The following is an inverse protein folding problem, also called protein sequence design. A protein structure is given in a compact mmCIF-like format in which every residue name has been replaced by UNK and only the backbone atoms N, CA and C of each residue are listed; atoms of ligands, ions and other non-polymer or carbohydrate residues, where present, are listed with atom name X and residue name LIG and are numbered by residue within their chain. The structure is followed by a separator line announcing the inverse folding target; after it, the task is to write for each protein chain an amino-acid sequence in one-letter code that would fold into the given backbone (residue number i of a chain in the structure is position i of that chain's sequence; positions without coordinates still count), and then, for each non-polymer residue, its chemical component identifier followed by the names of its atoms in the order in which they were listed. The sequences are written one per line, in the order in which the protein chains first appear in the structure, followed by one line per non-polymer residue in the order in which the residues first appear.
data_IF_271016534384
#
_entry.id   IF_271016534384
#
_cell.length_a   1.000
_cell.length_b   1.000
_cell.length_c   1.000
_cell.angle_alpha   90.00
_cell.angle_beta   90.00
_cell.angle_gamma   90.00
#
_symmetry.space_group_name_H-M   'P 1'
#
loop_
_entity.id
_entity.type
_entity.pdbx_description
1 polymer ?
#
# COMPACT_ATOMS: atom_id res chain seq x y z
N UNK A 1 -41.11 -3.71 -28.50
CA UNK A 1 -39.92 -4.63 -27.94
C UNK A 1 -38.54 -4.38 -28.45
N UNK A 2 -38.19 -3.45 -28.32
CA UNK A 2 -36.89 -3.80 -28.80
C UNK A 2 -35.89 -4.27 -28.17
N UNK A 3 -34.78 -5.02 -29.07
CA UNK A 3 -34.36 -6.00 -28.44
C UNK A 3 -32.98 -5.19 -27.63
N UNK A 4 -32.85 -5.70 -26.34
CA UNK A 4 -31.69 -5.72 -25.08
C UNK A 4 -30.55 -5.82 -26.44
N UNK A 5 -30.27 -4.69 -27.08
CA UNK A 5 -28.19 -4.72 -27.49
C UNK A 5 -27.65 -5.49 -26.47
N UNK A 6 -26.53 -6.21 -26.56
CA UNK A 6 -25.44 -6.44 -26.16
C UNK A 6 -24.67 -5.38 -25.65
N UNK A 7 -25.20 -4.90 -24.77
CA UNK A 7 -24.64 -3.73 -23.81
C UNK A 7 -22.97 -4.65 -23.35
N UNK A 8 -22.06 -4.86 -23.75
CA UNK A 8 -21.06 -5.07 -22.86
C UNK A 8 -20.86 -4.21 -22.12
N UNK A 9 -20.36 -5.11 -20.69
CA UNK A 9 -20.10 -4.19 -19.84
C UNK A 9 -18.77 -3.39 -20.01
N UNK A 10 -18.79 -2.08 -19.39
CA UNK A 10 -17.68 -1.19 -19.40
C UNK A 10 -16.87 -1.39 -18.00
N UNK A 11 -15.64 -1.38 -17.84
CA UNK A 11 -15.14 -1.74 -16.65
C UNK A 11 -14.11 -0.27 -16.37
N UNK A 12 -13.99 0.32 -15.18
CA UNK A 12 -12.72 0.73 -15.17
C UNK A 12 -11.96 0.34 -14.18
N UNK A 13 -10.72 0.35 -14.43
CA UNK A 13 -9.67 -0.21 -13.17
C UNK A 13 -8.59 0.84 -12.62
N UNK A 14 -8.58 0.71 -11.60
CA UNK A 14 -8.23 1.66 -10.31
C UNK A 14 -7.15 0.87 -9.54
N UNK A 15 -5.58 1.15 -9.73
CA UNK A 15 -5.04 0.44 -9.16
C UNK A 15 -3.83 1.16 -7.93
N UNK A 16 -4.60 1.09 -6.60
CA UNK A 16 -3.19 1.21 -5.41
C UNK A 16 -1.90 0.87 -5.74
N UNK A 17 -1.31 0.94 -6.52
CA UNK A 17 0.28 0.47 -6.89
C UNK A 17 1.28 0.21 -5.61
N UNK A 18 1.19 1.28 -4.66
CA UNK A 18 1.80 0.88 -3.25
C UNK A 18 1.26 -0.21 -2.49
N UNK A 19 -0.09 -0.15 -2.67
CA UNK A 19 -0.59 -1.38 -1.78
C UNK A 19 -0.39 -2.86 -2.34
N UNK A 20 -0.66 -2.73 -3.61
CA UNK A 20 -0.74 -3.88 -4.18
C UNK A 20 0.76 -4.88 -4.33
N UNK A 21 2.08 -4.00 -3.87
CA UNK A 21 2.97 -4.64 -4.06
C UNK A 21 4.02 -4.47 -2.11
N UNK A 22 3.23 -3.28 -1.60
CA UNK A 22 4.00 -3.24 -0.43
C UNK A 22 3.21 -4.69 0.44
N UNK A 23 4.21 -4.91 1.26
CA UNK A 23 3.85 -6.18 2.52
C UNK A 23 3.15 -7.75 1.37
N UNK A 24 3.53 -7.45 0.23
CA UNK A 24 2.45 -8.91 -0.28
C UNK A 24 3.24 -10.18 -0.75
N UNK A 25 4.54 -9.94 -0.59
CA UNK A 25 5.31 -10.45 -1.31
C UNK A 25 5.97 -10.74 -2.71
N UNK A 26 5.30 -9.28 -3.53
CA UNK A 26 5.01 -9.01 -4.70
C UNK A 26 6.06 -7.88 -4.66
N UNK A 27 6.90 -8.30 -5.57
CA UNK A 27 7.78 -6.76 -5.78
C UNK A 27 7.70 -6.40 -7.40
N UNK A 28 7.94 -5.15 -7.20
CA UNK A 28 7.60 -4.57 -8.28
C UNK A 28 7.89 -5.31 -9.40
N UNK A 29 9.41 -5.98 -9.59
CA UNK A 29 9.67 -6.54 -10.60
C UNK A 29 8.68 -7.95 -11.02
N UNK A 30 7.97 -8.68 -9.80
CA UNK A 30 7.43 -9.94 -10.04
C UNK A 30 5.61 -9.27 -10.44
N UNK A 31 5.08 -8.45 -10.29
CA UNK A 31 3.81 -7.56 -10.20
C UNK A 31 3.84 -7.88 -11.69
N UNK A 32 2.67 -8.99 -11.68
CA UNK A 32 1.82 -9.12 -12.91
C UNK A 32 0.06 -9.36 -12.82
N UNK A 33 -0.20 -8.01 -13.49
CA UNK A 33 -1.36 -7.19 -13.66
C UNK A 33 -2.19 -8.72 -14.65
N UNK A 34 -1.66 -9.29 -15.75
CA UNK A 34 -2.31 -9.82 -16.89
C UNK A 34 -3.17 -10.73 -16.79
N UNK A 35 -2.89 -12.06 -15.69
CA UNK A 35 -4.09 -13.02 -15.39
C UNK A 35 -5.23 -12.00 -14.88
N UNK A 36 -5.11 -11.03 -14.35
CA UNK A 36 -6.61 -10.33 -13.96
C UNK A 36 -7.20 -9.67 -14.64
N UNK A 37 -6.37 -8.72 -15.77
CA UNK A 37 -6.97 -8.56 -16.63
C UNK A 37 -7.60 -9.05 -17.94
N UNK A 38 -7.38 -10.53 -18.60
CA UNK A 38 -7.74 -11.82 -18.75
C UNK A 38 -9.06 -11.92 -18.04
N UNK A 39 -8.95 -12.50 -16.48
CA UNK A 39 -10.78 -12.33 -16.04
C UNK A 39 -11.17 -10.97 -16.19
N UNK A 40 -10.71 -10.05 -16.25
CA UNK A 40 -11.74 -8.98 -16.28
C UNK A 40 -12.40 -9.10 -17.82
N UNK A 41 -11.28 -9.29 -18.97
CA UNK A 41 -11.65 -9.34 -19.85
C UNK A 41 -13.40 -10.13 -20.38
N UNK A 42 -13.43 -11.29 -19.43
CA UNK A 42 -14.30 -12.41 -19.64
C UNK A 42 -15.83 -11.69 -19.47
N UNK A 43 -15.50 -10.50 -18.13
CA UNK A 43 -16.57 -10.03 -18.22
C UNK A 43 -17.30 -8.62 -18.55
N UNK A 44 -16.09 -8.01 -19.56
CA UNK A 44 -16.33 -6.79 -20.36
C UNK A 44 -15.30 -6.33 -20.84
N UNK A 45 -15.47 -5.10 -20.92
CA UNK A 45 -14.48 -4.88 -22.14
C UNK A 45 -13.95 -3.14 -21.04
N UNK A 46 -12.82 -3.56 -20.51
CA UNK A 46 -11.48 -2.65 -20.03
C UNK A 46 -11.58 -1.46 -20.98
N UNK A 47 -12.12 -0.34 -20.11
CA UNK A 47 -11.90 0.58 -21.02
C UNK A 47 -10.95 1.95 -20.31
N UNK A 48 -11.49 1.86 -19.31
CA UNK A 48 -10.01 2.46 -18.55
C UNK A 48 -9.39 1.82 -17.49
N UNK A 49 -8.00 2.33 -17.27
CA UNK A 49 -7.04 1.46 -16.41
C UNK A 49 -5.82 2.59 -16.11
N UNK A 50 -6.02 2.76 -14.93
CA UNK A 50 -4.73 3.71 -14.17
C UNK A 50 -4.35 3.26 -13.05
N UNK A 51 -3.27 3.35 -12.92
CA UNK A 51 -2.28 3.18 -11.52
C UNK A 51 -1.89 4.45 -10.66
N UNK A 52 -2.00 4.29 -9.51
CA UNK A 52 -1.47 5.56 -8.88
C UNK A 52 -0.07 5.50 -7.92
N UNK A 53 0.51 6.26 -8.03
CA UNK A 53 1.75 5.74 -7.09
C UNK A 53 2.84 7.48 -6.86
N UNK A 54 3.48 7.23 -6.14
CA UNK A 54 4.95 8.14 -6.05
C UNK A 54 5.77 6.95 -7.10
N UNK A 55 5.90 7.20 -8.03
CA UNK A 55 6.70 6.50 -9.01
C UNK A 55 8.20 6.80 -8.63
N UNK A 56 8.84 7.75 -8.80
CA UNK A 56 10.12 7.92 -7.30
C UNK A 56 10.42 6.51 -7.28
N UNK A 57 9.62 5.87 -6.46
CA UNK A 57 9.71 4.89 -5.86
C UNK A 57 9.84 3.47 -6.50
N UNK A 58 9.22 3.83 -7.35
CA UNK A 58 8.62 2.16 -8.24
C UNK A 58 9.47 2.02 -9.91
N UNK A 59 9.81 3.01 -9.72
CA UNK A 59 10.31 3.24 -11.55
C UNK A 59 10.44 1.85 -12.79
N UNK A 60 10.88 1.13 -11.84
CA UNK A 60 10.69 -0.19 -12.57
C UNK A 60 9.72 -1.02 -12.73
N UNK A 61 8.05 -0.97 -12.43
CA UNK A 61 7.57 -1.42 -12.26
C UNK A 61 6.38 -0.43 -13.64
N UNK A 62 7.16 0.91 -14.27
CA UNK A 62 6.50 2.00 -15.40
C UNK A 62 6.92 0.84 -16.54
N UNK A 63 7.76 0.87 -16.89
CA UNK A 63 7.34 -0.15 -18.23
C UNK A 63 6.42 -1.18 -18.27
N UNK A 64 6.59 -2.30 -17.29
CA UNK A 64 5.04 -3.46 -17.60
C UNK A 64 3.74 -2.88 -17.52
N UNK A 65 3.54 -2.19 -16.88
CA UNK A 65 2.53 -1.17 -16.45
C UNK A 65 1.92 -0.75 -18.28
N UNK A 66 2.57 -0.02 -18.58
CA UNK A 66 2.27 0.87 -19.41
C UNK A 66 2.46 -0.13 -20.84
N UNK A 67 3.19 -1.39 -20.83
CA UNK A 67 2.69 -2.42 -21.94
C UNK A 67 1.22 -2.86 -21.84
N UNK A 68 0.76 -3.41 -20.70
CA UNK A 68 -0.43 -3.16 -20.34
C UNK A 68 -1.94 -2.36 -20.57
N UNK A 69 -1.22 -1.26 -21.05
CA UNK A 69 -2.33 -0.03 -21.42
C UNK A 69 -2.48 0.95 -19.90
N UNK A 70 -2.02 0.34 -19.19
CA UNK A 70 -2.43 1.25 -18.07
C UNK A 70 -1.45 2.75 -17.78
N UNK A 71 -2.81 3.91 -17.87
CA UNK A 71 -1.75 4.84 -17.45
C UNK A 71 -1.35 4.92 -15.87
N UNK A 72 0.07 6.05 -15.81
CA UNK A 72 0.43 6.26 -14.76
C UNK A 72 0.11 7.24 -14.41
N UNK A 73 -0.06 7.35 -12.62
CA UNK A 73 -0.84 9.17 -11.98
C UNK A 73 0.29 9.00 -11.46
N UNK A 74 1.19 9.98 -11.17
CA UNK A 74 2.03 10.55 -10.33
C UNK A 74 1.44 11.09 -9.15
N UNK A 75 1.80 10.71 -7.75
CA UNK A 75 1.28 11.38 -6.93
C UNK A 75 2.53 11.16 -6.08
N UNK A 76 3.60 12.69 -6.47
CA UNK A 76 4.36 12.71 -5.10
C UNK A 76 3.85 13.21 -3.72
N UNK A 77 4.82 12.81 -2.45
CA UNK A 77 4.39 13.21 -1.25
C UNK A 77 4.32 14.31 -1.65
N UNK A 78 2.96 15.31 -0.96
CA UNK A 78 3.27 16.85 -0.06
C UNK A 78 3.65 17.28 0.78
N UNK A 79 4.00 16.33 1.74
CA UNK A 79 4.25 16.63 3.10
C UNK A 79 5.25 15.05 3.43
N UNK A 80 6.68 15.20 4.57
CA UNK A 80 6.89 14.01 4.98
C UNK A 80 5.81 13.23 5.41
N UNK A 81 4.58 13.67 5.79
CA UNK A 81 3.57 12.74 6.36
C UNK A 81 2.92 12.40 5.02
N UNK A 82 2.67 12.52 4.07
CA UNK A 82 1.87 12.68 3.25
C UNK A 82 1.81 10.98 2.79
N UNK A 83 1.13 10.33 3.35
CA UNK A 83 0.80 8.42 3.20
C UNK A 83 -0.39 8.46 2.08
N UNK A 84 -0.79 9.28 1.92
CA UNK A 84 -2.58 9.11 1.68
C UNK A 84 -3.14 9.96 0.60
N UNK A 85 -1.83 10.58 0.06
CA UNK A 85 -2.21 11.13 -1.43
C UNK A 85 -2.80 10.41 -2.61
N UNK A 86 -2.28 9.32 -2.47
CA UNK A 86 -2.15 8.68 -3.85
C UNK A 86 -3.66 7.85 -3.99
N UNK A 87 -4.61 7.63 -2.42
CA UNK A 87 -5.42 7.15 -2.00
C UNK A 87 -6.44 8.16 -2.92
N UNK A 88 -6.52 9.02 -1.84
CA UNK A 88 -7.22 9.96 -2.02
C UNK A 88 -7.29 10.48 -3.74
N UNK A 89 -6.08 10.58 -4.37
CA UNK A 89 -6.55 10.89 -5.59
C UNK A 89 -7.37 9.88 -6.66
N UNK A 90 -6.80 8.73 -6.48
CA UNK A 90 -7.43 7.52 -6.75
C UNK A 90 -9.35 7.56 -6.39
N UNK A 91 -8.92 7.89 -4.95
CA UNK A 91 -10.96 7.71 -5.03
C UNK A 91 -11.32 9.05 -5.80
N UNK A 92 -10.84 10.64 -5.88
CA UNK A 92 -11.60 11.05 -6.21
C UNK A 92 -11.30 10.99 -7.57
N UNK A 93 -10.76 10.83 -8.69
CA UNK A 93 -11.05 9.92 -10.13
C UNK A 93 -11.83 8.86 -10.45
N UNK A 94 -11.75 8.20 -9.26
CA UNK A 94 -12.64 7.17 -9.68
C UNK A 94 -14.81 7.60 -9.36
N UNK A 95 -14.48 8.23 -8.36
CA UNK A 95 -15.97 9.39 -8.16
C UNK A 95 -16.57 10.34 -9.17
N UNK A 96 -15.60 10.64 -9.85
CA UNK A 96 -15.51 12.13 -11.05
C UNK A 96 -16.03 10.96 -12.01
N UNK A 97 -15.02 9.62 -12.19
CA UNK A 97 -15.44 8.65 -13.87
C UNK A 97 -16.63 8.54 -13.65
N UNK A 98 -17.34 8.01 -12.39
CA UNK A 98 -18.81 7.66 -12.13
C UNK A 98 -20.01 8.50 -12.28
N UNK A 99 -19.72 9.78 -12.17
CA UNK A 99 -20.65 10.61 -12.26
C UNK A 99 -20.54 11.29 -13.53
N UNK A 100 -19.21 11.45 -14.42
CA UNK A 100 -18.70 11.81 -16.05
C UNK A 100 -19.03 10.64 -16.75
N UNK A 101 -19.46 9.57 -16.64
CA UNK A 101 -19.42 8.31 -17.53
C UNK A 101 -20.41 7.61 -17.04
N UNK A 102 -21.29 7.76 -17.29
CA UNK A 102 -22.68 7.10 -17.26
C UNK A 102 -22.72 5.03 -17.61
N UNK A 103 -21.95 4.99 -19.07
CA UNK A 103 -21.96 4.15 -19.31
C UNK A 103 -20.96 2.99 -18.76
N UNK A 104 -19.64 3.50 -17.82
CA UNK A 104 -19.07 2.97 -17.04
C UNK A 104 -20.11 2.32 -15.98
N UNK A 105 -20.15 0.89 -15.95
CA UNK A 105 -20.77 0.08 -14.86
C UNK A 105 -20.07 -0.37 -13.98
N UNK A 106 -19.19 -0.98 -14.30
CA UNK A 106 -18.09 -1.65 -13.40
C UNK A 106 -16.92 -0.91 -13.12
N UNK A 107 -16.58 -0.59 -11.81
CA UNK A 107 -15.27 -0.51 -11.21
C UNK A 107 -14.62 -1.35 -10.44
N UNK A 108 -12.77 -1.86 -11.07
CA UNK A 108 -12.47 -2.30 -10.13
C UNK A 108 -11.30 -1.62 -9.42
N UNK A 109 -11.24 -1.86 -8.20
CA UNK A 109 -10.21 -1.43 -7.49
C UNK A 109 -8.68 -2.36 -6.75
N UNK A 110 -8.42 -1.86 -7.69
CA UNK A 110 -6.52 -2.82 -7.24
C UNK A 110 -6.23 -2.60 -6.08
N UNK A 111 -6.77 -2.96 -4.76
CA UNK A 111 -6.28 -2.74 -3.80
C UNK A 111 -6.80 -3.47 -2.38
N UNK A 112 -5.72 -3.82 -1.74
CA UNK A 112 -6.31 -4.66 -0.39
C UNK A 112 -6.80 -4.14 1.25
N UNK A 113 -7.34 -2.74 0.49
CA UNK A 113 -7.07 -1.88 2.25
C UNK A 113 -8.65 -1.42 2.26
N UNK A 114 -8.64 -1.81 3.83
CA UNK A 114 -10.06 -1.11 4.00
C UNK A 114 -10.43 0.23 4.22
N UNK A 115 -9.57 1.22 3.74
CA UNK A 115 -9.64 2.70 3.50
C UNK A 115 -10.22 2.79 2.32
N UNK A 116 -10.75 2.28 1.52
CA UNK A 116 -11.33 2.02 0.03
C UNK A 116 -12.61 1.27 0.84
N UNK A 117 -13.18 1.24 1.43
CA UNK A 117 -14.86 0.90 1.80
C UNK A 117 -15.40 1.85 1.43
N UNK A 118 -15.71 3.01 2.19
CA UNK A 118 -16.02 4.22 1.39
C UNK A 118 -16.78 4.35 -0.01
N UNK A 119 -15.20 4.49 -0.60
CA UNK A 119 -15.57 4.43 -2.29
C UNK A 119 -16.24 3.11 -2.76
N UNK A 120 -16.08 1.99 -2.08
CA UNK A 120 -17.51 0.94 -2.56
C UNK A 120 -18.18 1.13 -2.63
N UNK A 121 -18.64 1.64 -0.99
CA UNK A 121 -20.07 1.98 -0.65
C UNK A 121 -20.51 2.77 -1.98
N UNK A 122 -20.05 3.88 -2.25
CA UNK A 122 -20.47 5.08 -3.01
C UNK A 122 -20.62 4.55 -3.98
N UNK A 123 -19.51 4.08 -4.57
CA UNK A 123 -19.96 3.18 -6.32
C UNK A 123 -21.18 2.74 -6.03
N UNK A 124 -21.72 1.56 -5.30
CA UNK A 124 -22.80 0.53 -4.87
C UNK A 124 -23.94 1.54 -5.25
N UNK A 125 -23.47 2.29 -4.09
CA UNK A 125 -25.21 3.51 -4.00
C UNK A 125 -25.06 4.38 -5.36
N UNK A 126 -24.27 4.26 -6.27
CA UNK A 126 -24.84 4.55 -7.50
C UNK A 126 -25.03 3.88 -8.12
N UNK A 127 -25.70 2.29 -8.06
CA UNK A 127 -25.53 1.43 -8.95
C UNK A 127 -24.35 1.17 -9.91
N UNK A 128 -22.91 0.99 -9.43
CA UNK A 128 -22.08 0.88 -9.99
C UNK A 128 -21.88 -0.57 -9.08
N UNK A 129 -21.35 -1.76 -10.16
CA UNK A 129 -20.73 -3.01 -9.79
C UNK A 129 -19.56 -3.20 -9.38
N UNK A 130 -18.73 -3.20 -8.30
CA UNK A 130 -17.67 -3.09 -7.36
C UNK A 130 -16.64 -4.44 -7.81
N UNK A 131 -15.50 -4.63 -8.26
CA UNK A 131 -14.69 -5.26 -7.81
C UNK A 131 -13.50 -5.15 -7.50
N UNK A 132 -13.09 -5.70 -6.14
CA UNK A 132 -11.73 -5.97 -5.43
C UNK A 132 -10.87 -6.43 -6.26
N UNK A 133 -9.75 -6.27 -6.08
CA UNK A 133 -8.42 -7.05 -6.88
C UNK A 133 -7.33 -6.75 -6.14
N UNK A 134 -6.91 -7.79 -5.23
CA UNK A 134 -5.45 -7.67 -4.35
C UNK A 134 -5.01 -9.28 -4.31
N UNK A 135 -3.92 -9.34 -3.25
CA UNK A 135 -3.20 -10.27 -3.10
C UNK A 135 -4.35 -10.89 -1.66
N UNK A 136 -4.63 -11.86 -1.54
CA UNK A 136 -5.38 -12.90 -0.39
C UNK A 136 -4.77 -12.30 1.08
N UNK A 137 -3.69 -12.53 1.01
CA UNK A 137 -3.06 -12.20 2.33
C UNK A 137 -2.78 -10.92 2.69
N UNK A 138 -3.08 -9.69 1.53
CA UNK A 138 -2.93 -8.34 1.93
C UNK A 138 -4.21 -7.72 1.79
N UNK A 139 -5.36 -8.67 1.97
CA UNK A 139 -6.80 -8.01 1.25
C UNK A 139 -7.42 -7.86 2.73
N UNK A 140 -7.67 -6.85 3.49
CA UNK A 140 -8.99 -7.04 4.60
C UNK A 140 -10.38 -7.36 4.23
N UNK A 141 -10.95 -8.06 5.39
CA UNK A 141 -12.31 -8.96 5.08
C UNK A 141 -13.50 -7.77 4.93
N UNK A 142 -12.91 -6.73 5.41
CA UNK A 142 -13.66 -5.07 5.73
C UNK A 142 -14.03 -4.90 4.16
N UNK A 143 -12.71 -5.08 3.39
CA UNK A 143 -12.87 -4.86 2.04
C UNK A 143 -13.41 -5.73 0.95
N UNK A 144 -13.11 -6.49 1.33
CA UNK A 144 -13.80 -7.95 0.43
C UNK A 144 -15.21 -7.84 0.37
N UNK A 145 -15.53 -7.72 1.97
CA UNK A 145 -17.32 -7.69 2.07
C UNK A 145 -18.01 -6.37 1.66
N UNK A 146 -16.97 -5.04 1.74
CA UNK A 146 -17.81 -3.65 0.63
C UNK A 146 -18.09 -3.84 -0.70
N UNK A 147 -17.12 -4.83 -1.11
CA UNK A 147 -17.08 -5.19 -2.95
C UNK A 147 -18.51 -6.30 -3.08
N UNK A 148 -19.54 -6.02 -4.44
CA UNK A 148 -19.57 -7.28 -4.89
C UNK A 148 -19.20 -8.44 -5.49
N UNK A 149 -17.39 -8.31 -5.70
CA UNK A 149 -17.04 -9.38 -6.28
C UNK A 149 -15.38 -8.86 -5.83
N UNK A 150 -14.68 -10.24 -5.89
CA UNK A 150 -13.07 -9.78 -5.93
C UNK A 150 -12.08 -10.97 -6.12
N UNK A 151 -11.00 -10.50 -7.07
CA UNK A 151 -10.13 -11.18 -7.73
C UNK A 151 -9.09 -11.08 -7.15
N UNK A 152 -8.78 -12.31 -6.85
CA UNK A 152 -6.85 -12.46 -5.90
C UNK A 152 -5.95 -12.98 -6.99
N UNK A 153 -5.41 -11.66 -7.03
CA UNK A 153 -3.52 -11.99 -7.71
C UNK A 153 -3.30 -13.28 -7.12
N UNK A 154 -2.24 -13.95 -7.81
CA UNK A 154 -1.15 -14.90 -7.34
C UNK A 154 -0.07 -13.70 -8.07
N UNK A 155 0.92 -13.89 -7.00
CA UNK A 155 2.33 -13.58 -7.28
C UNK A 155 3.03 -14.84 -7.80
N UNK A 156 3.57 -14.11 -8.79
CA UNK A 156 4.62 -15.25 -9.72
C UNK A 156 5.35 -16.05 -8.91
N UNK A 157 5.20 -17.69 -8.87
CA UNK A 157 6.40 -18.31 -8.34
C UNK A 157 7.20 -18.03 -9.00
N UNK A 158 8.28 -18.49 -8.43
CA UNK A 158 10.22 -17.88 -9.17
C UNK A 158 10.54 -19.58 -9.74
N UNK A 159 9.32 -20.36 -10.32
CA UNK A 159 9.28 -21.56 -11.29
C UNK A 159 8.83 -21.00 -12.16
N UNK A 160 7.80 -20.49 -12.80
CA UNK A 160 7.51 -20.61 -14.21
C UNK A 160 8.80 -19.51 -15.64
N UNK A 161 9.39 -20.08 -15.43
CA UNK A 161 10.48 -20.14 -16.48
C UNK A 161 10.39 -21.84 -17.92
N UNK A 162 10.06 -22.14 -18.52
CA UNK A 162 10.12 -22.64 -19.79
C UNK A 162 8.92 -23.75 -20.03
N UNK A 163 7.74 -23.39 -20.13
CA UNK A 163 7.16 -24.25 -21.11
C UNK A 163 6.53 -23.16 -22.19
N UNK A 164 6.65 -22.79 -23.32
CA UNK A 164 6.48 -22.03 -24.14
C UNK A 164 7.80 -22.07 -25.30
N UNK A 165 8.27 -23.07 -25.54
CA UNK A 165 8.49 -22.71 -27.24
C UNK A 165 8.84 -24.54 -27.31
N UNK A 166 8.01 -25.35 -27.99
CA UNK A 166 9.03 -26.34 -28.30
C UNK A 166 7.63 -26.98 -29.59
N UNK A 167 7.36 -26.56 -30.28
CA UNK A 167 6.93 -27.56 -31.38
C UNK A 167 6.98 -27.22 -33.10
N UNK A 168 7.48 -28.02 -34.07
CA UNK A 168 7.34 -27.74 -35.00
C UNK A 168 8.60 -26.74 -35.66
N UNK A 169 10.01 -27.08 -36.28
CA UNK A 169 10.33 -28.32 -36.99
C UNK A 169 10.11 -28.31 -38.45
N UNK A 170 10.96 -27.57 -38.98
CA UNK A 170 11.47 -27.86 -40.55
C UNK A 170 13.20 -27.91 -40.78
N UNK A 171 13.43 -28.68 -41.84
CA UNK A 171 14.87 -29.37 -41.83
C UNK A 171 15.44 -28.93 -42.97
N UNK A 172 16.70 -28.86 -43.56
CA UNK A 172 17.21 -28.69 -44.34
C UNK A 172 17.77 -27.12 -45.13
N UNK A 173 19.28 -27.02 -45.21
CA UNK A 173 20.32 -27.13 -45.85
C UNK A 173 21.95 -26.67 -45.26
N UNK A 174 22.41 -27.04 -45.56
CA UNK A 174 23.33 -26.68 -45.79
C UNK A 174 24.47 -25.79 -46.42
N UNK A 175 25.34 -24.89 -46.91
CA UNK A 175 26.32 -24.27 -47.71
C UNK A 175 26.93 -23.06 -46.75
N UNK A 176 28.10 -22.97 -46.11
CA UNK A 176 29.16 -23.16 -46.30
C UNK A 176 30.31 -22.47 -47.59
N UNK A 177 31.02 -21.68 -47.51
CA UNK A 177 32.15 -21.05 -48.13
C UNK A 177 31.40 -18.99 -47.71
N UNK A 178 32.32 -18.34 -47.36
CA UNK A 178 34.00 -18.48 -47.17
C UNK A 178 34.35 -16.61 -46.53
N UNK A 179 35.43 -16.55 -45.65
CA UNK A 179 36.43 -15.97 -46.13
C UNK A 179 36.50 -14.41 -45.53
N UNK A 180 36.73 -13.85 -44.68
CA UNK A 180 37.99 -12.60 -44.65
C UNK A 180 37.88 -11.58 -43.99
N UNK A 181 38.61 -11.04 -43.02
CA UNK A 181 39.80 -10.84 -42.80
C UNK A 181 40.04 -9.99 -41.44
N UNK A 182 41.02 -10.12 -41.12
CA UNK A 182 41.66 -9.38 -40.06
C UNK A 182 42.16 -8.08 -39.32
N UNK A 183 42.48 -7.90 -38.79
CA UNK A 183 43.30 -7.07 -37.75
C UNK A 183 42.66 -5.18 -38.16
N UNK A 184 43.30 -4.37 -37.05
CA UNK A 184 43.57 -4.13 -35.61
C UNK A 184 43.71 -2.80 -35.62
N UNK A 185 44.54 -2.65 -34.14
CA UNK A 185 45.37 -1.38 -33.62
C UNK A 185 43.82 0.12 -32.95
N UNK A 186 44.41 -0.08 -31.92
CA UNK A 186 45.19 0.70 -30.68
C UNK A 186 45.86 2.07 -31.10
N UNK A 187 45.50 3.29 -29.99
CA UNK A 187 46.35 4.28 -29.61
C UNK A 187 45.89 5.17 -30.42
N UNK A 188 45.88 6.47 -30.20
CA UNK A 188 46.47 7.09 -28.61
C UNK A 188 45.41 8.45 -28.68
N UNK A 189 45.34 9.58 -27.24
CA UNK A 189 46.26 10.40 -26.54
C UNK A 189 46.44 11.26 -27.17
N UNK A 190 46.05 13.14 -26.63
CA UNK A 190 46.73 14.61 -26.73
C UNK A 190 45.40 14.54 -27.25
N UNK A 191 44.87 15.56 -25.77
CA UNK A 191 46.42 16.61 -24.67
C UNK A 191 45.78 18.17 -25.81
N UNK A 192 46.00 19.11 -24.79
CA UNK A 192 46.26 20.67 -24.85
C UNK A 192 44.85 21.18 -25.77
N UNK A 193 44.53 22.36 -24.78
CA UNK A 193 44.72 23.30 -23.94
C UNK A 193 43.96 24.35 -23.85
N UNK A 194 43.86 25.16 -22.54
CA UNK A 194 43.77 26.61 -22.28
C UNK A 194 42.41 27.31 -22.68
N UNK A 195 42.11 27.98 -21.40
CA UNK A 195 41.95 29.01 -20.51
C UNK A 195 41.13 29.48 -19.59
N UNK A 196 40.88 29.63 -18.66
CA UNK A 196 40.31 31.16 -17.31
C UNK A 196 39.76 32.18 -17.78
N UNK A 197 38.49 32.37 -17.49
CA UNK A 197 38.63 33.01 -15.94
C UNK A 197 36.93 33.15 -15.10
N UNK A 198 37.15 32.31 -13.65
CA UNK A 198 36.10 33.24 -12.63
C UNK A 198 35.08 33.62 -12.78
N UNK A 199 34.09 33.11 -11.64
CA UNK A 199 34.01 33.17 -10.23
C UNK A 199 33.49 32.38 -9.64
N UNK A 200 33.51 31.50 -8.56
CA UNK A 200 33.55 31.96 -6.76
C UNK A 200 32.30 32.50 -6.15
N UNK A 201 31.81 31.43 -5.75
CA UNK A 201 30.80 31.24 -4.52
C UNK A 201 30.58 30.05 -4.28
N UNK A 202 30.74 29.13 -3.03
CA UNK A 202 31.30 29.07 -1.92
C UNK A 202 30.64 27.01 -1.39
N UNK A 203 31.74 26.58 -1.39
CA UNK A 203 31.53 25.19 -0.60
C UNK A 203 32.68 24.78 0.85
N UNK A 204 31.35 25.10 1.67
CA UNK A 204 31.83 24.47 3.15
C UNK A 204 32.09 23.85 3.06
N UNK A 205 32.50 22.81 3.27
CA UNK A 205 32.64 21.00 3.69
C UNK A 205 32.61 21.52 5.34
N UNK A 206 32.08 20.22 5.67
CA UNK A 206 32.35 20.16 7.38
C UNK A 206 32.89 18.56 7.54
N UNK A 207 34.21 18.62 8.49
CA UNK A 207 34.43 17.12 8.33
C UNK A 207 33.53 16.61 9.49
N UNK A 208 34.14 15.22 9.81
CA UNK A 208 33.67 14.10 9.74
C UNK A 208 34.31 14.74 11.71
N UNK A 209 33.49 14.39 13.15
CA UNK A 209 33.92 14.13 14.38
C UNK A 209 32.98 13.11 15.06
N UNK A 210 33.60 12.77 15.29
CA UNK A 210 32.77 11.84 16.49
C UNK A 210 32.83 12.51 17.92
N UNK A 211 30.84 12.70 18.24
CA UNK A 211 31.22 13.39 20.05
C UNK A 211 29.70 12.68 19.95
N UNK A 212 29.34 11.21 21.07
CA UNK A 212 28.21 11.26 21.63
C UNK A 212 27.63 12.46 22.12
N UNK A 213 26.98 13.20 21.98
CA UNK A 213 25.92 13.88 22.53
C UNK A 213 25.19 13.11 22.83
N UNK A 214 24.81 13.22 24.07
CA UNK A 214 23.37 12.63 24.67
C UNK A 214 22.27 12.94 23.79
N UNK A 215 21.09 12.19 22.88
CA UNK A 215 20.32 12.06 22.07
C UNK A 215 18.90 12.66 23.21
N UNK A 216 18.54 14.34 23.18
CA UNK A 216 18.02 14.67 23.68
C UNK A 216 16.42 14.09 23.01
N UNK A 217 15.68 14.13 23.95
CA UNK A 217 14.48 14.28 23.17
C UNK A 217 13.57 15.06 23.09
N UNK A 218 12.97 15.65 21.91
CA UNK A 218 12.64 16.47 21.75
C UNK A 218 10.80 17.35 22.20
N UNK A 219 11.37 18.34 22.45
CA UNK A 219 9.83 19.01 23.43
C UNK A 219 9.01 18.65 22.66
N UNK A 220 8.33 18.28 21.28
CA UNK A 220 7.91 17.94 20.79
C UNK A 220 6.67 16.70 20.60
N UNK A 221 7.82 16.01 21.18
CA UNK A 221 7.17 14.10 21.55
C UNK A 221 7.11 13.90 22.75
N UNK A 222 7.48 14.35 23.74
CA UNK A 222 7.56 15.13 25.40
C UNK A 222 5.60 15.41 25.44
N UNK A 223 5.65 16.52 24.66
CA UNK A 223 4.12 17.11 25.01
C UNK A 223 3.08 16.38 24.28
N UNK A 224 3.14 15.59 22.99
CA UNK A 224 2.29 14.59 22.49
C UNK A 224 2.51 13.80 23.02
N UNK A 225 3.24 13.17 23.52
CA UNK A 225 3.32 11.83 24.53
C UNK A 225 2.15 11.71 25.46
N UNK A 226 2.39 13.46 26.37
CA UNK A 226 1.93 12.99 27.43
C UNK A 226 -0.04 13.37 27.48
N UNK A 227 0.21 14.27 26.31
CA UNK A 227 -1.20 14.63 25.78
C UNK A 227 -2.02 13.47 25.45
N UNK A 228 -1.52 12.62 24.72
CA UNK A 228 -2.03 11.33 24.35
C UNK A 228 -2.74 10.81 25.44
N UNK A 229 -1.35 10.31 26.18
CA UNK A 229 -1.63 9.36 27.46
C UNK A 229 -2.11 10.02 28.65
N UNK A 230 -2.35 11.18 28.83
CA UNK A 230 -3.32 11.65 29.80
C UNK A 230 -5.12 11.90 29.28
N UNK A 231 -5.20 11.51 27.71
CA UNK A 231 -6.55 10.82 27.05
C UNK A 231 -6.92 9.77 27.00
N UNK A 232 -6.04 9.14 26.48
CA UNK A 232 -5.93 7.53 26.66
C UNK A 232 -6.70 6.47 27.40
N UNK A 233 -7.37 6.13 27.33
CA UNK A 233 -8.22 5.11 27.84
C UNK A 233 -7.78 3.99 28.35
N UNK A 234 -6.61 3.65 27.52
CA UNK A 234 -6.25 1.82 27.04
C UNK A 234 -4.78 2.01 26.31
N UNK A 235 -3.60 1.06 25.95
CA UNK A 235 -2.86 0.95 24.90
C UNK A 235 -3.12 1.89 23.73
N UNK A 236 -1.82 2.71 23.41
CA UNK A 236 -1.59 3.62 22.59
C UNK A 236 -0.75 2.72 21.07
N UNK A 237 -1.12 2.86 19.87
CA UNK A 237 0.08 2.23 18.75
C UNK A 237 1.13 3.43 18.50
N UNK A 238 2.37 2.93 18.18
CA UNK A 238 3.48 3.68 18.20
C UNK A 238 3.56 4.85 17.27
N UNK A 239 2.41 4.09 15.86
CA UNK A 239 1.95 5.15 14.84
C UNK A 239 1.80 6.19 15.15
N UNK A 240 0.05 6.26 16.08
CA UNK A 240 -0.55 7.22 16.38
C UNK A 240 0.38 8.61 16.94
N UNK A 241 1.32 8.04 17.70
CA UNK A 241 2.40 9.08 18.56
C UNK A 241 2.66 9.88 17.31
N UNK A 242 3.24 9.02 16.64
CA UNK A 242 4.18 9.61 15.34
C UNK A 242 3.57 10.13 13.90
N UNK A 243 2.42 10.00 14.10
CA UNK A 243 1.36 10.91 13.66
C UNK A 243 0.87 12.17 14.25
N UNK A 244 0.75 12.26 15.35
CA UNK A 244 0.13 13.62 16.32
C UNK A 244 1.57 14.41 15.53
N UNK A 245 2.73 13.84 16.38
CA UNK A 245 3.88 14.50 16.17
C UNK A 245 4.08 15.45 15.16
N UNK A 246 3.98 14.54 14.02
CA UNK A 246 4.36 15.41 12.61
C UNK A 246 2.90 16.01 12.22
N UNK A 247 1.99 15.80 12.48
CA UNK A 247 1.15 16.96 12.39
C UNK A 247 0.60 18.23 13.09
N UNK A 248 1.64 18.08 14.93
CA UNK A 248 1.94 19.23 15.05
C UNK A 248 3.45 19.93 14.50
N UNK A 249 4.24 19.40 13.89
CA UNK A 249 5.33 19.39 13.40
C UNK A 249 5.84 18.86 12.11
N UNK A 250 5.46 19.24 11.19
CA UNK A 250 5.16 18.59 9.68
C UNK A 250 6.78 18.31 9.16
N UNK A 251 8.06 19.14 9.70
CA UNK A 251 9.51 18.81 9.30
C UNK A 251 9.84 17.93 10.51
N UNK A 252 9.02 17.33 11.42
CA UNK A 252 10.12 16.37 11.96
C UNK A 252 10.60 15.31 11.34
N UNK A 253 12.02 15.18 12.19
CA UNK A 253 12.89 14.00 11.85
C UNK A 253 13.22 13.51 12.90
N UNK A 254 13.31 12.03 13.46
CA UNK A 254 14.03 11.79 14.71
C UNK A 254 15.99 11.97 14.55
N UNK A 255 16.34 12.35 13.29
CA UNK A 255 17.59 12.26 12.93
C UNK A 255 17.91 13.39 13.15
N UNK A 256 17.04 14.32 13.09
CA UNK A 256 17.69 16.13 13.29
C UNK A 256 17.88 16.20 15.10
N UNK A 257 17.27 15.17 16.02
CA UNK A 257 17.78 15.08 17.21
C UNK A 257 18.21 14.33 17.77
N UNK A 258 18.75 13.84 17.04
CA UNK A 258 19.79 12.17 17.41
C UNK A 258 19.52 11.04 17.21
N UNK A 259 18.20 10.54 17.13
CA UNK A 259 17.76 9.18 16.86
C UNK A 259 17.58 8.86 15.45
N UNK A 260 18.58 7.80 15.11
CA UNK A 260 18.44 6.51 14.06
C UNK A 260 17.09 6.38 13.47
N UNK A 261 16.19 6.09 14.58
CA UNK A 261 14.92 5.90 14.20
C UNK A 261 13.98 5.93 15.84
N UNK A 262 12.18 5.82 14.93
CA UNK A 262 11.56 6.52 15.71
C UNK A 262 11.65 5.75 16.91
N UNK A 263 11.66 4.08 17.02
CA UNK A 263 11.58 3.07 17.87
C UNK A 263 12.89 3.71 19.16
N UNK A 264 14.19 4.35 18.48
CA UNK A 264 15.16 4.84 19.53
C UNK A 264 14.66 5.96 20.17
N UNK A 265 13.79 7.22 19.76
CA UNK A 265 13.39 7.99 20.02
C UNK A 265 12.19 7.43 21.19
N UNK A 266 11.38 6.43 20.98
CA UNK A 266 10.85 6.27 22.37
C UNK A 266 11.28 5.05 22.91
N UNK A 267 12.31 4.41 22.77
CA UNK A 267 13.33 3.95 23.99
C UNK A 267 13.59 5.37 24.73
N UNK A 268 14.39 6.66 24.04
CA UNK A 268 14.56 7.71 24.96
C UNK A 268 13.01 8.11 25.17
N UNK A 269 12.37 8.48 25.19
CA UNK A 269 11.47 8.61 25.98
C UNK A 269 10.88 7.19 27.57
N UNK A 270 10.80 6.21 26.67
CA UNK A 270 10.63 5.24 28.07
C UNK A 270 11.90 5.38 29.01
N UNK A 271 13.05 5.80 29.23
CA UNK A 271 14.48 6.10 30.10
C UNK A 271 13.70 7.69 30.42
N UNK A 272 13.27 8.45 30.15
CA UNK A 272 12.71 9.37 31.12
C UNK A 272 11.53 9.21 31.89
N UNK A 273 11.22 8.19 31.42
CA UNK A 273 9.67 7.26 32.66
C UNK A 273 8.62 8.48 31.91
N UNK A 274 8.40 9.01 31.09
CA UNK A 274 7.42 9.17 30.11
C UNK A 274 6.09 8.10 29.45
N UNK A 275 6.66 6.77 28.97
CA UNK A 275 5.92 5.96 28.83
C UNK A 275 6.70 4.71 29.28
N UNK A 276 5.84 3.55 29.13
CA UNK A 276 6.11 2.04 29.16
C UNK A 276 6.01 1.59 27.73
N UNK A 277 6.84 0.82 27.18
CA UNK A 277 6.41 -0.09 25.91
C UNK A 277 5.98 -1.38 26.27
N UNK A 278 5.18 -2.12 25.50
CA UNK A 278 4.08 -2.96 26.31
C UNK A 278 4.36 -3.74 24.44
N UNK A 279 4.42 -5.33 24.82
CA UNK A 279 4.36 -6.30 23.50
C UNK A 279 3.15 -7.04 23.76
N UNK A 280 1.89 -6.66 22.81
CA UNK A 280 0.73 -7.50 23.02
C UNK A 280 0.77 -8.74 21.53
N UNK A 281 0.92 -9.94 21.53
CA UNK A 281 1.68 -10.95 20.23
C UNK A 281 2.36 -10.26 19.27
N UNK A 282 2.54 -10.13 18.22
CA UNK A 282 2.87 -9.49 17.29
C UNK A 282 3.47 -7.56 17.30
N UNK A 283 2.57 -6.82 17.64
CA UNK A 283 2.76 -5.62 17.85
C UNK A 283 2.62 -4.92 19.03
N UNK A 284 3.55 -3.71 19.27
CA UNK A 284 4.09 -3.29 20.12
C UNK A 284 2.95 -1.92 20.72
N UNK A 285 2.84 -1.83 21.76
CA UNK A 285 1.94 -0.59 22.19
C UNK A 285 2.84 0.11 23.32
N UNK A 286 2.45 1.71 23.86
CA UNK A 286 2.97 2.42 24.23
C UNK A 286 1.69 2.30 25.48
N UNK A 287 1.90 2.50 26.93
CA UNK A 287 1.41 2.68 27.80
C UNK A 287 1.56 3.82 28.54
N UNK A 288 0.99 4.25 29.57
CA UNK A 288 1.41 5.31 30.62
C UNK A 288 2.39 4.84 31.54
N UNK A 289 3.15 5.67 32.13
CA UNK A 289 4.28 5.28 33.27
C UNK A 289 3.71 4.59 34.27
N UNK A 290 2.57 4.86 34.78
CA UNK A 290 1.59 4.13 35.94
C UNK A 290 0.92 2.98 35.85
N UNK A 291 0.41 2.85 34.46
CA UNK A 291 -0.17 1.87 34.03
C UNK A 291 -0.23 0.40 34.50
N UNK A 292 -0.77 -0.46 35.60
CA UNK A 292 -0.48 -1.49 36.07
C UNK A 292 -1.26 -2.30 34.69
N UNK A 293 -0.59 -2.90 34.54
CA UNK A 293 -0.63 -4.15 33.12
C UNK A 293 -0.62 -5.36 33.41
N UNK A 294 -1.18 -6.73 33.71
CA UNK A 294 -0.99 -8.13 34.14
C UNK A 294 0.14 -8.15 32.79
N UNK A 295 1.80 -8.60 33.72
CA UNK A 295 2.99 -9.16 33.08
C UNK A 295 2.17 -10.50 32.77
N UNK A 296 2.38 -10.42 31.20
CA UNK A 296 2.29 -11.90 30.71
C UNK A 296 3.58 -12.40 30.81
N UNK A 297 3.58 -13.68 31.46
CA UNK A 297 4.93 -14.28 32.45
C UNK A 297 5.21 -15.20 30.91
N UNK A 298 6.63 -15.35 30.42
CA UNK A 298 7.35 -15.70 30.12
C UNK A 298 7.28 -17.18 30.23
N UNK A 299 6.69 -18.35 29.69
CA UNK A 299 6.28 -19.79 30.15
C UNK A 299 7.57 -20.31 29.27
N UNK A 300 8.42 -20.89 29.82
CA UNK A 300 9.64 -21.73 29.41
C UNK A 300 8.28 -23.77 29.64
N UNK A 301 8.57 -24.25 28.85
CA UNK A 301 7.35 -25.40 28.82
C UNK A 301 7.29 -26.27 30.26
N UNK A 302 5.94 -27.17 29.52
CA UNK A 302 5.73 -27.86 31.27
C UNK A 302 4.07 -28.56 30.35
N UNK A 303 4.28 -30.12 30.15
CA UNK A 303 3.44 -30.66 29.87
C UNK A 303 2.26 -30.67 30.79
N UNK A 304 0.51 -30.12 30.06
CA UNK A 304 -0.19 -31.17 30.07
C UNK A 304 -1.29 -30.62 31.24
N UNK A 305 -2.84 -30.74 30.43
CA UNK A 305 -3.72 -31.36 30.79
C UNK A 305 -5.25 -30.31 30.40
N UNK A 306 -6.08 -30.82 29.99
CA UNK A 306 -7.49 -30.64 29.71
C UNK A 306 -7.77 -29.60 30.63
N UNK A 307 -8.53 -28.21 29.92
CA UNK A 307 -9.59 -27.71 30.95
C UNK A 307 -10.04 -26.99 29.67
N UNK A 308 -11.92 -27.02 30.42
CA UNK A 308 -12.69 -26.87 29.45
C UNK A 308 -13.09 -25.87 28.81
N UNK A 309 -13.27 -25.12 27.62
CA UNK A 309 -13.40 -23.83 27.32
C UNK A 309 -14.99 -23.55 27.89
N UNK A 310 -15.37 -22.02 28.57
CA UNK A 310 -16.51 -21.43 28.73
C UNK A 310 -17.74 -21.07 27.78
N UNK A 311 -19.10 -21.83 28.24
CA UNK A 311 -20.19 -21.55 27.11
C UNK A 311 -20.45 -20.04 26.21
N UNK A 312 -21.33 -20.14 25.44
CA UNK A 312 -21.34 -19.11 25.13
C UNK A 312 -22.76 -18.36 25.52
N UNK A 313 -23.07 -17.20 26.06
CA UNK A 313 -24.05 -16.24 26.68
C UNK A 313 -25.07 -16.47 25.37
N UNK A 314 -26.67 -16.65 26.21
CA UNK A 314 -27.71 -16.34 25.31
C UNK A 314 -27.85 -15.00 25.25
N UNK A 315 -28.21 -14.44 24.13
CA UNK A 315 -28.38 -13.50 23.73
C UNK A 315 -30.38 -13.71 23.27
N UNK A 316 -30.77 -12.63 24.33
CA UNK A 316 -32.07 -12.87 24.35
C UNK A 316 -33.17 -12.17 23.13
N UNK A 317 -33.61 -13.00 22.39
CA UNK A 317 -34.47 -12.39 21.31
C UNK A 317 -35.83 -11.27 21.81
N UNK A 318 -35.46 -9.98 21.32
CA UNK A 318 -35.95 -8.51 21.47
C UNK A 318 -37.04 -8.86 20.61
N UNK A 319 -38.62 -9.30 20.95
CA UNK A 319 -39.73 -9.21 20.31
C UNK A 319 -39.89 -8.12 19.60
N UNK A 320 -40.07 -8.47 18.06
CA UNK A 320 -40.61 -7.71 16.84
C UNK A 320 -41.86 -6.95 17.41
N UNK A 321 -42.26 -6.32 17.90
CA UNK A 321 -43.85 -5.51 17.62
C UNK A 321 -44.18 -5.48 16.02
N UNK A 322 -45.28 -5.68 15.90
CA UNK A 322 -45.87 -5.60 14.46
C UNK A 322 -46.66 -4.37 14.45
N UNK A 323 -46.21 -3.37 13.58
CA UNK A 323 -47.14 -2.32 13.21
C UNK A 323 -47.72 -2.80 12.69
N UNK A 324 -49.38 -2.62 12.44
CA UNK A 324 -50.84 -2.57 11.66
C UNK A 324 -50.75 -2.29 10.30
N UNK A 325 -50.91 -2.21 9.28
CA UNK A 325 -51.22 -1.77 8.00
C UNK A 325 -52.07 -0.89 7.96
N UNK A 326 -52.26 0.51 7.68
CA UNK A 326 -53.17 1.05 7.09
C UNK A 326 -54.37 1.22 5.91
N UNK A 327 -54.86 0.26 5.77
CA UNK A 327 -55.69 -0.12 4.83
C UNK A 327 -56.75 1.27 4.42
N UNK A 328 -57.32 1.73 3.95
CA UNK A 328 -58.33 2.83 3.40
C UNK A 328 -59.22 3.00 4.29
N UNK A 329 -59.36 4.22 4.11
CA UNK A 329 -60.62 5.09 4.39
C UNK A 329 -60.62 6.47 3.30
N UNK A 330 -61.79 6.61 2.27
CA UNK A 330 -61.56 7.09 1.11
C UNK A 330 -63.06 8.12 1.96
N UNK A 331 -62.71 9.11 1.60
CA UNK A 331 -63.77 10.58 1.66
C UNK A 331 -63.50 11.62 0.50
#
# INVERSE_FOLDING_TARGET
MAGRTDEQHRIALFIDFENLVTNTGISSNNFDLQPALDQLLEQGKVVFRRAYCDWSRFADAKVRLHDVGVELVDVPPSTRAGKNSADMRLVIDALELCYAREQIDTFVIGSGDSDFCPLAYKLRENGRTVIGLAVKEASSRMFVNACDQFIYMRPKSRGDKDKEHGGKGHKGDKSDEGRGGKRGGKGGKGDEGKGHKGEASGKEGHEGKGGKSKAEVPAIAREVVQSLLRRATGPLNPSLIKETIVRKEPDFDERDHGFSTFARLLEALEQEGLLRRIQQGRQGYVVGPDTDLPVASEGKGGKGRHAKAPAPVEEEDEELESYPDPEDEGL
#
